data_IF_591056865315
#
_entry.id   IF_591056865315
#
_cell.length_a   1.000
_cell.length_b   1.000
_cell.length_c   1.000
_cell.angle_alpha   90.00
_cell.angle_beta   90.00
_cell.angle_gamma   90.00
#
_symmetry.space_group_name_H-M   'P 1'
#
loop_
_entity.id
_entity.type
_entity.pdbx_description
1 polymer ?
#
# COMPACT_ATOMS: atom_id res chain seq x y z
N UNK A 1 15.68 13.00 15.40
CA UNK A 1 14.39 12.17 14.79
C UNK A 1 14.85 11.16 13.72
N UNK A 2 13.93 10.37 13.47
CA UNK A 2 13.83 9.18 12.14
C UNK A 2 12.97 9.77 11.12
N UNK A 3 13.94 9.83 10.26
CA UNK A 3 12.83 10.54 8.93
C UNK A 3 12.24 9.58 8.13
N UNK A 4 12.05 8.43 8.69
CA UNK A 4 11.05 6.99 8.39
C UNK A 4 9.56 7.61 8.37
N UNK A 5 8.82 7.42 7.44
CA UNK A 5 7.78 7.36 7.55
C UNK A 5 6.87 6.18 8.23
N UNK A 6 5.90 6.91 9.15
CA UNK A 6 5.61 5.96 10.03
C UNK A 6 3.67 6.12 9.99
N UNK A 7 3.16 7.20 9.85
CA UNK A 7 1.93 7.65 9.71
C UNK A 7 1.85 8.63 11.24
N UNK A 8 0.96 9.36 11.63
CA UNK A 8 0.44 10.34 12.48
C UNK A 8 -0.90 9.33 12.99
N UNK A 9 -1.50 10.45 13.80
CA UNK A 9 -2.81 9.78 14.53
C UNK A 9 -4.01 9.88 13.34
N UNK A 10 -4.58 8.81 13.84
CA UNK A 10 -5.70 8.48 13.08
C UNK A 10 -7.12 9.56 13.15
N UNK A 11 -7.22 10.65 12.12
CA UNK A 11 -8.48 11.39 12.00
C UNK A 11 -9.70 11.00 12.40
N UNK A 12 -10.34 12.16 13.34
CA UNK A 12 -11.55 11.94 13.85
C UNK A 12 -12.46 11.21 12.85
N UNK A 13 -13.32 10.41 12.88
CA UNK A 13 -14.65 9.24 12.21
C UNK A 13 -13.84 8.49 10.75
N UNK A 14 -12.40 8.27 11.16
CA UNK A 14 -11.49 7.51 9.97
C UNK A 14 -10.80 6.33 10.62
N UNK A 15 -11.02 6.20 12.12
CA UNK A 15 -11.05 4.84 12.61
C UNK A 15 -11.47 3.67 12.39
N UNK A 16 -10.54 2.52 12.18
CA UNK A 16 -10.62 1.37 12.20
C UNK A 16 -11.25 0.53 13.50
N UNK A 17 -12.04 -0.18 12.77
CA UNK A 17 -12.52 -1.46 14.30
C UNK A 17 -11.04 -2.63 13.65
N UNK A 18 -10.10 -2.48 14.75
CA UNK A 18 -8.90 -3.03 14.45
C UNK A 18 -8.90 -4.29 15.13
N UNK A 19 -10.35 -4.60 16.34
CA UNK A 19 -10.62 -5.81 16.96
C UNK A 19 -10.85 -6.63 15.48
N UNK A 20 -12.07 -6.28 14.82
CA UNK A 20 -12.51 -6.95 13.33
C UNK A 20 -11.36 -7.19 12.54
N UNK A 21 -10.82 -6.18 12.36
CA UNK A 21 -9.65 -6.65 11.25
C UNK A 21 -8.64 -7.88 11.86
N UNK A 22 -7.87 -7.57 13.07
CA UNK A 22 -7.35 -8.37 13.42
C UNK A 22 -7.45 -9.89 13.33
N UNK A 23 -9.23 -10.16 13.73
CA UNK A 23 -9.92 -11.44 13.52
C UNK A 23 -9.59 -11.90 12.09
N UNK A 24 -10.30 -10.65 11.51
CA UNK A 24 -10.28 -11.42 10.35
C UNK A 24 -8.86 -11.56 9.80
N UNK A 25 -7.64 -11.35 10.00
CA UNK A 25 -6.63 -11.28 9.56
C UNK A 25 -5.90 -12.79 9.83
N UNK A 26 -6.14 -13.03 10.92
CA UNK A 26 -5.91 -14.48 11.93
C UNK A 26 -6.59 -15.54 11.23
N UNK A 27 -8.08 -15.49 10.50
CA UNK A 27 -8.85 -16.36 9.49
C UNK A 27 -8.30 -16.48 8.31
N UNK A 28 -7.78 -15.47 7.55
CA UNK A 28 -7.16 -15.49 6.46
C UNK A 28 -5.67 -15.54 6.30
N UNK A 29 -4.82 -16.24 7.26
CA UNK A 29 -4.01 -17.16 7.53
C UNK A 29 -2.60 -15.58 7.64
N UNK A 30 -3.34 -14.56 7.82
CA UNK A 30 -1.76 -13.46 7.95
C UNK A 30 -2.13 -13.65 9.65
N UNK A 31 -0.17 -14.34 9.77
CA UNK A 31 -0.29 -14.40 11.24
C UNK A 31 0.50 -12.97 12.13
N UNK A 32 -0.37 -12.50 13.09
CA UNK A 32 0.08 -11.04 13.79
C UNK A 32 -0.20 -11.86 14.86
N UNK A 33 0.41 -11.08 16.02
CA UNK A 33 0.58 -11.03 17.38
C UNK A 33 0.66 -10.28 18.08
N UNK A 34 -0.11 -10.17 19.07
CA UNK A 34 -0.13 -8.70 20.14
C UNK A 34 -1.72 -7.89 19.87
N UNK A 35 -1.49 -6.92 20.50
CA UNK A 35 -2.24 -5.28 20.01
C UNK A 35 -1.60 -4.83 19.02
N UNK A 36 -2.26 -4.27 18.06
CA UNK A 36 -2.06 -3.28 16.90
C UNK A 36 -1.85 -2.32 17.51
N UNK A 37 -1.06 -1.06 17.07
CA UNK A 37 -0.58 0.12 16.85
C UNK A 37 -0.86 0.69 15.87
N UNK A 38 -1.75 1.54 15.44
CA UNK A 38 -2.68 2.46 14.46
C UNK A 38 -2.03 3.36 14.40
N UNK A 39 -1.05 3.61 13.11
CA UNK A 39 -1.69 4.84 12.64
C UNK A 39 -1.94 5.32 11.26
N UNK A 40 -1.98 6.45 10.77
CA UNK A 40 -2.54 6.99 9.41
C UNK A 40 -1.66 7.77 9.02
N UNK A 41 -1.55 7.69 7.39
CA UNK A 41 -0.80 8.50 6.67
C UNK A 41 -1.40 9.72 5.86
N UNK A 42 -1.05 10.94 6.32
CA UNK A 42 -1.67 12.07 5.95
C UNK A 42 -1.65 11.99 4.39
N UNK A 43 -0.74 11.42 3.51
CA UNK A 43 -0.76 11.41 2.14
C UNK A 43 -2.39 10.61 1.61
N UNK A 44 -2.40 10.87 0.47
CA UNK A 44 -3.17 10.01 -0.61
C UNK A 44 -4.61 10.54 -0.62
N UNK A 45 -5.19 11.86 -1.72
CA UNK A 45 -6.32 12.48 -1.45
C UNK A 45 -7.02 10.96 -2.04
N UNK A 46 -7.19 9.60 -2.95
CA UNK A 46 -7.92 9.23 -3.41
C UNK A 46 -8.26 7.83 -2.05
N UNK A 47 -7.21 7.36 -0.80
CA UNK A 47 -7.52 6.03 -0.41
C UNK A 47 -6.80 6.07 1.19
N UNK A 48 -7.40 5.63 1.63
CA UNK A 48 -7.11 5.95 3.50
C UNK A 48 -5.87 5.02 3.76
N UNK A 49 -4.74 5.20 4.05
CA UNK A 49 -3.79 4.10 4.33
C UNK A 49 -3.42 4.07 5.93
N UNK A 50 -3.64 2.74 6.42
CA UNK A 50 -2.99 2.98 7.62
C UNK A 50 -1.95 2.10 8.20
N UNK A 51 -1.04 1.96 9.02
CA UNK A 51 -0.39 1.13 9.41
C UNK A 51 -0.85 0.54 10.59
N UNK A 52 -0.98 -0.80 10.53
CA UNK A 52 -0.56 -1.81 11.87
C UNK A 52 0.46 -2.38 12.22
N UNK A 53 0.87 -1.70 13.27
CA UNK A 53 2.12 -2.42 14.26
C UNK A 53 1.76 -3.04 14.77
N UNK A 54 2.20 -4.68 14.85
CA UNK A 54 1.71 -6.05 15.97
C UNK A 54 3.34 -6.62 16.05
N UNK A 55 3.72 -6.92 17.22
CA UNK A 55 4.79 -7.34 17.54
C UNK A 55 5.60 -8.68 16.92
N UNK A 56 4.80 -8.98 15.92
CA UNK A 56 5.09 -9.88 14.96
C UNK A 56 5.51 -9.43 13.50
N UNK A 57 4.44 -8.75 13.20
CA UNK A 57 4.35 -7.65 11.84
C UNK A 57 3.92 -5.97 11.95
N UNK A 58 4.71 -5.84 10.78
CA UNK A 58 4.38 -4.62 10.18
C UNK A 58 3.40 -4.73 8.96
N UNK A 59 2.85 -3.92 9.17
CA UNK A 59 1.53 -4.30 8.11
C UNK A 59 0.85 -2.83 7.39
N UNK A 60 0.61 -2.53 6.22
CA UNK A 60 -0.44 -1.64 5.69
C UNK A 60 -1.26 -2.00 5.39
N UNK A 61 -2.75 -1.56 6.06
CA UNK A 61 -3.72 -1.49 5.39
C UNK A 61 -4.54 -0.38 4.44
N UNK A 62 -5.12 -0.45 3.09
CA UNK A 62 -5.58 0.41 2.53
C UNK A 62 -7.36 0.40 1.93
N UNK A 63 -8.43 1.01 2.33
CA UNK A 63 -9.05 1.72 2.34
C UNK A 63 -10.10 2.81 1.75
N UNK A 64 -10.95 2.64 0.64
CA UNK A 64 -11.50 3.84 -0.11
C UNK A 64 -12.02 4.77 1.24
N UNK A 65 -12.29 6.18 1.21
CA UNK A 65 -12.78 7.25 2.06
C UNK A 65 -14.11 5.91 2.23
N UNK A 66 -14.70 6.91 3.56
CA UNK A 66 -16.24 7.18 3.49
C UNK A 66 -17.18 7.83 2.94
N UNK A 67 -18.49 7.59 2.08
CA UNK A 67 -19.03 8.47 1.10
C UNK A 67 -19.48 7.42 0.03
N UNK A 68 -19.75 8.18 -1.14
CA UNK A 68 -20.55 7.86 -2.42
C UNK A 68 -19.73 7.38 -2.84
N UNK A 69 -18.71 5.62 -3.44
CA UNK A 69 -18.16 5.52 -4.19
C UNK A 69 -18.29 6.24 -6.03
N UNK A 70 -17.60 6.84 -6.90
CA UNK A 70 -17.45 7.07 -8.17
C UNK A 70 -17.19 5.45 -8.73
N UNK A 71 -18.05 4.71 -9.63
CA UNK A 71 -18.03 3.32 -9.72
C UNK A 71 -16.71 2.71 -10.22
N UNK A 72 -15.41 3.62 -10.96
CA UNK A 72 -14.41 3.33 -11.13
C UNK A 72 -13.11 3.38 -10.16
N UNK A 73 -13.37 4.43 -9.61
CA UNK A 73 -12.55 5.00 -8.40
C UNK A 73 -12.71 4.05 -7.25
N UNK A 74 -11.32 4.06 -6.92
CA UNK A 74 -11.42 3.06 -5.37
C UNK A 74 -11.35 1.52 -5.29
N UNK A 75 -11.30 1.10 -6.82
CA UNK A 75 -11.33 -0.73 -6.68
C UNK A 75 -10.12 -0.99 -6.10
N UNK A 76 -10.58 -1.43 -5.12
CA UNK A 76 -9.66 -2.42 -3.62
C UNK A 76 -8.87 -3.67 -4.26
N UNK A 77 -10.10 -3.66 -5.13
CA UNK A 77 -9.72 -5.45 -6.11
C UNK A 77 -9.11 -5.33 -7.04
N UNK A 78 -8.96 -4.40 -7.85
CA UNK A 78 -8.51 -4.13 -8.80
C UNK A 78 -6.62 -3.80 -8.78
N UNK A 79 -6.70 -2.85 -7.62
CA UNK A 79 -5.64 -2.40 -6.74
C UNK A 79 -4.20 -3.70 -6.44
N UNK A 80 -5.10 -4.52 -5.77
CA UNK A 80 -4.33 -5.68 -4.67
C UNK A 80 -4.29 -6.51 -5.98
N UNK A 81 -5.14 -7.12 -7.06
CA UNK A 81 -5.10 -8.15 -8.15
C UNK A 81 -3.77 -7.49 -8.67
N UNK A 82 -3.67 -6.07 -9.54
CA UNK A 82 -2.39 -6.30 -10.17
C UNK A 82 -1.32 -5.96 -9.41
N UNK A 83 -1.02 -5.09 -8.15
CA UNK A 83 0.15 -5.91 -7.65
C UNK A 83 0.64 -7.01 -7.04
N UNK A 84 -0.15 -7.75 -6.80
CA UNK A 84 -0.42 -9.40 -6.63
C UNK A 84 0.51 -9.75 -7.87
N UNK A 85 -0.37 -9.24 -8.96
CA UNK A 85 0.02 -10.22 -10.30
C UNK A 85 1.46 -9.83 -10.59
N UNK A 86 2.19 -8.33 -9.99
CA UNK A 86 3.18 -7.76 -10.65
C UNK A 86 3.91 -8.65 -10.03
N UNK A 87 4.25 -8.82 -8.42
CA UNK A 87 5.55 -9.30 -7.80
C UNK A 87 5.93 -9.87 -7.77
N UNK A 88 6.43 -11.15 -8.79
CA UNK A 88 7.12 -12.02 -9.52
C UNK A 88 7.87 -11.71 -10.39
N UNK A 89 7.42 -10.49 -11.55
CA UNK A 89 8.60 -9.64 -12.17
C UNK A 89 9.08 -8.47 -11.93
N UNK A 90 8.34 -7.70 -10.72
CA UNK A 90 9.22 -6.58 -10.16
C UNK A 90 8.87 -6.86 -8.74
N UNK A 91 10.22 -6.91 -8.09
CA UNK A 91 10.31 -7.32 -6.86
C UNK A 91 10.56 -6.03 -5.91
N UNK A 92 10.17 -4.93 -6.24
CA UNK A 92 10.61 -3.83 -5.78
C UNK A 92 8.55 -3.34 -4.84
N UNK A 93 7.88 -4.21 -5.45
CA UNK A 93 6.54 -4.31 -4.69
C UNK A 93 6.37 -4.62 -4.00
N UNK A 94 5.43 -4.00 -2.83
CA UNK A 94 4.99 -5.09 -1.04
C UNK A 94 4.70 -6.32 -1.16
N UNK A 95 4.71 -6.86 -0.17
CA UNK A 95 4.07 -8.30 -0.61
C UNK A 95 3.00 -8.32 -0.11
N UNK A 96 1.56 -8.70 -1.22
CA UNK A 96 0.08 -8.40 -0.90
C UNK A 96 -0.27 -9.67 -0.22
N UNK A 97 -0.94 -9.26 0.97
CA UNK A 97 -1.23 -10.20 2.55
C UNK A 97 -2.46 -10.89 1.50
N UNK A 98 -3.32 -10.22 1.94
CA UNK A 98 -4.90 -10.62 1.73
C UNK A 98 -5.76 -9.05 1.65
N UNK A 99 -6.96 -9.47 0.84
CA UNK A 99 -7.81 -8.78 0.29
C UNK A 99 -9.15 -9.13 0.90
N UNK A 100 -10.12 -8.09 1.19
CA UNK A 100 -11.25 -8.17 2.10
C UNK A 100 -12.06 -7.50 1.39
N UNK A 101 -13.67 -8.31 0.54
CA UNK A 101 -14.49 -7.78 0.07
C UNK A 101 -15.75 -8.26 0.88
N UNK A 102 -15.53 -7.89 2.42
CA UNK A 102 -16.81 -8.23 3.34
C UNK A 102 -16.89 -6.64 3.85
N UNK A 103 -17.85 -5.76 3.33
CA UNK A 103 -18.17 -4.36 3.85
C UNK A 103 -18.43 -4.84 5.46
N UNK A 104 -18.82 -5.64 5.78
CA UNK A 104 -19.39 -6.10 6.94
C UNK A 104 -18.44 -5.62 8.59
N UNK A 105 -16.93 -5.87 7.75
CA UNK A 105 -15.87 -5.81 8.86
C UNK A 105 -15.61 -4.52 9.15
N UNK A 106 -15.67 -3.63 8.36
CA UNK A 106 -15.36 -2.26 8.36
C UNK A 106 -15.81 -1.20 8.13
N UNK A 107 -16.85 -1.80 6.84
CA UNK A 107 -17.96 -0.71 6.13
C UNK A 107 -17.60 -0.40 4.56
N UNK A 108 -16.25 -1.21 4.13
CA UNK A 108 -15.66 -0.97 2.76
C UNK A 108 -14.71 -1.96 2.67
N UNK A 109 -15.11 -2.54 1.31
CA UNK A 109 -13.20 -3.12 0.92
C UNK A 109 -11.90 -2.64 1.28
N UNK A 110 -11.24 -4.00 1.58
CA UNK A 110 -9.70 -3.05 1.99
C UNK A 110 -8.59 -4.27 1.44
N UNK A 111 -7.54 -3.75 1.67
CA UNK A 111 -6.34 -5.13 1.32
C UNK A 111 -5.32 -4.80 2.32
N UNK A 112 -5.01 -5.63 2.38
CA UNK A 112 -3.70 -5.85 3.20
C UNK A 112 -2.01 -6.44 2.67
N UNK A 113 -1.08 -5.23 3.04
CA UNK A 113 0.54 -6.03 2.14
C UNK A 113 1.32 -5.55 3.53
N UNK A 114 2.27 -5.93 3.22
CA UNK A 114 3.45 -6.01 4.21
C UNK A 114 3.88 -4.45 4.15
N UNK A 115 4.41 -3.50 5.02
CA UNK A 115 5.12 -2.11 5.32
C UNK A 115 6.22 -2.34 4.58
N UNK A 116 6.29 -1.71 3.67
CA UNK A 116 8.19 -1.26 3.07
C UNK A 116 8.88 0.04 4.34
N UNK A 117 9.53 -0.08 4.72
CA UNK A 117 10.56 0.99 5.86
C UNK A 117 10.93 1.71 4.61
N UNK A 118 11.10 2.70 5.00
CA UNK A 118 11.28 4.13 3.90
C UNK A 118 11.35 5.28 4.14
N UNK A 119 11.65 6.35 3.44
CA UNK A 119 11.18 7.48 3.22
C UNK A 119 10.12 7.80 2.21
N UNK A 120 9.19 8.68 2.02
CA UNK A 120 8.10 9.14 1.12
C UNK A 120 8.47 10.61 0.93
N UNK A 121 9.21 10.55 -0.33
CA UNK A 121 9.82 11.85 -0.88
C UNK A 121 8.22 12.81 -1.31
N UNK A 122 8.37 13.67 -0.30
CA UNK A 122 7.42 15.22 -0.94
C UNK A 122 7.66 16.08 -1.69
N UNK A 123 7.49 17.21 -1.91
CA UNK A 123 7.74 18.25 -2.59
C UNK A 123 9.23 18.90 -2.43
N UNK A 124 9.95 18.38 -1.50
CA UNK A 124 11.36 18.18 -1.25
C UNK A 124 11.60 17.15 -0.43
N UNK A 125 13.07 16.87 -0.39
CA UNK A 125 13.46 16.02 0.06
C UNK A 125 13.98 16.42 1.52
N UNK A 126 13.60 15.47 2.59
CA UNK A 126 14.43 16.02 4.20
C UNK A 126 15.75 16.19 3.80
N UNK A 127 16.18 17.07 4.64
CA UNK A 127 17.30 18.45 4.67
C UNK A 127 18.51 17.02 5.13
N UNK A 128 17.73 15.90 6.34
CA UNK A 128 18.50 15.17 6.95
C UNK A 128 19.70 14.15 5.87
N UNK A 129 18.83 13.97 4.62
CA UNK A 129 19.74 13.10 3.76
C UNK A 129 20.76 13.88 3.67
N UNK A 130 20.82 15.21 3.37
CA UNK A 130 22.17 15.71 2.96
C UNK A 130 22.82 15.45 1.54
N UNK A 131 21.54 15.35 0.54
CA UNK A 131 22.04 14.63 -0.58
C UNK A 131 22.51 15.65 -1.43
N UNK A 132 23.45 16.00 -1.94
CA UNK A 132 24.35 16.68 -3.44
C UNK A 132 23.62 16.92 -4.48
N UNK A 133 24.31 16.87 -5.37
CA UNK A 133 23.97 17.14 -6.57
C UNK A 133 24.22 15.86 -7.13
N UNK A 134 25.33 14.73 -6.71
CA UNK A 134 25.19 13.70 -7.80
C UNK A 134 23.97 12.78 -6.94
N UNK A 135 24.00 12.47 -5.73
CA UNK A 135 23.01 11.79 -5.18
C UNK A 135 22.01 11.91 -5.75
N UNK A 136 21.19 13.54 -6.05
CA UNK A 136 20.14 13.99 -6.22
C UNK A 136 19.67 13.20 -7.38
N UNK A 137 20.47 13.44 -8.68
CA UNK A 137 20.79 12.90 -10.17
C UNK A 137 21.11 11.31 -9.85
N UNK A 138 21.44 10.42 -9.42
CA UNK A 138 21.29 9.16 -8.99
C UNK A 138 19.80 8.66 -8.43
N UNK A 139 19.22 9.52 -7.68
CA UNK A 139 17.72 8.71 -6.77
C UNK A 139 16.92 9.12 -8.65
N UNK A 140 17.19 10.42 -9.28
CA UNK A 140 16.13 10.23 -10.18
C UNK A 140 16.65 9.58 -11.77
N UNK A 141 17.69 8.92 -11.86
CA UNK A 141 18.08 8.32 -12.59
C UNK A 141 17.59 7.06 -12.51
N UNK A 142 17.81 6.30 -10.85
CA UNK A 142 16.88 5.37 -10.17
C UNK A 142 15.30 5.21 -10.56
N UNK A 143 14.63 6.24 -10.14
CA UNK A 143 13.66 6.15 -10.62
C UNK A 143 12.94 5.73 -12.02
N UNK A 144 13.62 6.73 -12.82
CA UNK A 144 13.20 6.39 -14.34
C UNK A 144 13.97 4.93 -14.77
N UNK A 145 14.89 4.35 -14.18
CA UNK A 145 15.55 2.88 -14.47
C UNK A 145 14.44 1.86 -14.06
N UNK A 146 13.28 2.12 -12.53
CA UNK A 146 12.50 1.86 -12.35
C UNK A 146 11.42 1.69 -12.57
N UNK A 147 11.15 2.57 -13.61
CA UNK A 147 10.11 2.87 -14.30
C UNK A 147 10.19 2.56 -15.82
N UNK A 148 11.14 1.70 -15.93
CA UNK A 148 11.64 0.81 -17.26
C UNK A 148 11.74 0.23 -16.96
N UNK A 149 11.55 -0.62 -16.09
CA UNK A 149 11.53 -2.06 -15.68
C UNK A 149 10.25 -2.03 -15.63
N UNK A 150 9.32 -1.55 -15.07
CA UNK A 150 7.85 -1.69 -15.21
C UNK A 150 7.29 -1.94 -16.21
N UNK A 151 7.70 -1.00 -16.98
CA UNK A 151 7.19 -0.74 -18.37
C UNK A 151 7.51 -2.18 -19.50
N UNK A 152 8.65 -2.90 -18.81
CA UNK A 152 9.54 -4.17 -19.51
C UNK A 152 8.65 -5.86 -18.99
N UNK A 153 8.09 -5.29 -18.08
CA UNK A 153 7.09 -6.60 -17.41
C UNK A 153 6.61 -7.45 -18.28
N UNK A 154 6.64 -8.59 -18.55
CA UNK A 154 6.02 -9.35 -19.80
C UNK A 154 4.63 -9.30 -19.20
N UNK A 155 3.66 -9.16 -20.02
CA UNK A 155 1.82 -9.52 -19.85
C UNK A 155 1.39 -10.18 -20.21
N UNK A 156 1.53 -10.90 -21.30
CA UNK A 156 1.19 -11.39 -22.04
C UNK A 156 1.57 -12.91 -21.72
N UNK A 157 0.56 -13.72 -21.64
CA UNK A 157 0.96 -15.28 -20.94
C UNK A 157 1.07 -15.09 -19.45
N UNK A 158 0.79 -14.11 -18.48
CA UNK A 158 0.86 -13.66 -17.13
C UNK A 158 -0.49 -13.22 -16.90
N UNK A 159 -1.25 -13.73 -15.37
CA UNK A 159 -2.55 -12.61 -14.70
C UNK A 159 -2.54 -11.79 -15.23
N UNK A 160 -1.39 -10.92 -15.65
CA UNK A 160 -1.87 -9.37 -15.50
C UNK A 160 -2.62 -9.15 -17.11
N UNK A 161 -2.25 -10.10 -17.96
CA UNK A 161 -3.29 -10.57 -19.28
C UNK A 161 -4.67 -9.67 -19.12
N UNK A 162 -5.15 -10.63 -17.99
CA UNK A 162 -6.58 -10.01 -18.06
C UNK A 162 -7.01 -9.39 -17.01
N UNK A 163 -5.99 -8.47 -16.29
CA UNK A 163 -6.45 -7.60 -15.90
C UNK A 163 -6.56 -6.11 -16.34
N UNK A 164 -6.04 -6.12 -17.94
CA UNK A 164 -5.82 -5.27 -19.01
C UNK A 164 -7.31 -4.79 -19.35
N UNK A 165 -7.49 -3.88 -20.28
CA UNK A 165 -8.50 -3.88 -21.53
C UNK A 165 -8.54 -4.21 -22.55
N UNK A 166 -7.20 -5.92 -22.69
CA UNK A 166 -7.27 -5.72 -23.58
C UNK A 166 -6.76 -5.13 -25.03
N UNK A 167 -6.58 -5.46 -25.79
CA UNK A 167 -6.08 -4.45 -26.97
C UNK A 167 -7.62 -3.76 -27.40
N UNK A 168 -7.24 -2.96 -27.31
CA UNK A 168 -8.18 -1.77 -28.16
C UNK A 168 -8.85 -1.52 -29.26
#
# INVERSE_FOLDING_TARGET
MSIIDVGGQVREGEELDIQAVTKWLLENSVDVQGPAEVTQYSGGASNWTYRLKYDNADLILRRPPKGTKAKSAHDMAREFKVQKALVPYYPVLPEMLALCQDESIIGSDFYVMRRIEGIIPRAKLPPELQFGELEVRELCTNVIDKLIELHQVPYLGTDLEQLGKGEG
#
